data_IF_013338593296
#
_entry.id   IF_013338593296
#
_cell.length_a   1.000
_cell.length_b   1.000
_cell.length_c   1.000
_cell.angle_alpha   90.00
_cell.angle_beta   90.00
_cell.angle_gamma   90.00
#
_symmetry.space_group_name_H-M   'P 1'
#
loop_
_entity.id
_entity.type
_entity.pdbx_description
1 polymer ?
#
# COMPACT_ATOMS: atom_id res chain seq x y z
N UNK A 1 -18.69 3.09 -5.27
CA UNK A 1 -18.87 2.31 -6.76
C UNK A 1 -18.47 3.48 -7.67
N UNK A 2 -17.77 4.57 -7.66
CA UNK A 2 -17.48 5.22 -8.59
C UNK A 2 -16.72 4.90 -9.80
N UNK A 3 -15.87 3.99 -9.63
CA UNK A 3 -14.89 2.98 -10.26
C UNK A 3 -15.97 2.38 -11.73
N UNK A 4 -17.20 2.38 -11.92
CA UNK A 4 -17.63 1.60 -12.10
C UNK A 4 -18.37 2.45 -13.71
N UNK A 5 -18.23 3.53 -13.28
CA UNK A 5 -18.35 4.91 -14.53
C UNK A 5 -17.37 5.07 -15.14
N UNK A 6 -15.71 4.75 -14.69
CA UNK A 6 -14.42 5.31 -15.47
C UNK A 6 -14.33 4.67 -16.60
N UNK A 7 -13.53 5.87 -17.70
CA UNK A 7 -13.66 5.73 -18.88
C UNK A 7 -12.40 4.34 -19.18
N UNK A 8 -11.55 3.87 -18.26
CA UNK A 8 -10.72 2.79 -18.46
C UNK A 8 -11.38 1.64 -17.95
N UNK A 9 -10.44 0.73 -18.48
CA UNK A 9 -10.70 -0.88 -18.42
C UNK A 9 -10.25 -0.84 -16.79
N UNK A 10 -9.10 -0.64 -16.57
CA UNK A 10 -8.33 -0.95 -15.44
C UNK A 10 -8.68 -0.28 -14.11
N UNK A 11 -8.68 -0.28 -12.79
CA UNK A 11 -9.24 -0.10 -11.97
C UNK A 11 -8.11 -0.37 -10.63
N UNK A 12 -7.35 0.77 -10.03
CA UNK A 12 -6.98 0.89 -9.27
C UNK A 12 -7.08 1.42 -7.86
N UNK A 13 -7.08 0.66 -6.74
CA UNK A 13 -7.89 1.27 -5.66
C UNK A 13 -6.50 1.14 -4.47
N UNK A 14 -5.74 2.20 -4.08
CA UNK A 14 -4.74 2.08 -3.33
C UNK A 14 -5.01 3.34 -2.11
N UNK A 15 -4.39 3.76 -1.22
CA UNK A 15 -4.53 4.57 -0.63
C UNK A 15 -2.91 6.16 -0.83
N UNK A 16 -2.65 6.83 -0.28
CA UNK A 16 -2.40 8.26 -0.61
C UNK A 16 -0.97 8.00 -0.84
N UNK A 17 -0.69 7.30 -0.02
CA UNK A 17 0.53 6.76 0.43
C UNK A 17 1.30 5.10 0.35
N UNK A 18 0.68 4.87 -0.84
CA UNK A 18 0.98 3.34 -1.46
C UNK A 18 0.97 3.15 -3.22
N UNK A 19 2.19 3.15 -3.30
CA UNK A 19 2.44 3.01 -4.82
C UNK A 19 2.88 1.86 -4.87
N UNK A 20 1.74 1.51 -6.60
CA UNK A 20 2.27 0.03 -7.21
C UNK A 20 3.37 0.22 -7.90
N UNK A 21 4.29 -0.65 -7.92
CA UNK A 21 5.18 -0.96 -8.85
C UNK A 21 4.56 -1.51 -10.20
N UNK A 22 3.92 -0.75 -11.02
CA UNK A 22 3.61 -1.39 -12.46
C UNK A 22 3.41 -0.45 -13.34
N UNK A 23 3.38 -0.12 -14.48
CA UNK A 23 3.76 0.25 -15.94
C UNK A 23 2.43 -0.10 -16.73
N UNK A 24 2.77 0.94 -17.93
CA UNK A 24 1.61 0.55 -18.95
C UNK A 24 1.52 -0.79 -19.36
N UNK A 25 3.18 -0.83 -19.65
CA UNK A 25 3.55 -2.28 -20.63
C UNK A 25 3.23 -3.72 -19.95
N UNK A 26 3.66 -3.45 -18.45
CA UNK A 26 2.56 -4.73 -17.58
C UNK A 26 1.13 -4.92 -18.08
N UNK A 27 0.78 -3.44 -17.98
CA UNK A 27 -0.79 -3.82 -17.96
C UNK A 27 -1.24 -4.25 -19.41
N UNK A 28 -0.76 -4.11 -20.02
CA UNK A 28 -0.87 -4.52 -21.70
C UNK A 28 -0.28 -5.82 -21.88
N UNK A 29 0.93 -6.15 -20.70
CA UNK A 29 0.60 -7.71 -21.07
C UNK A 29 -0.02 -9.00 -20.10
N UNK A 30 -0.86 -8.33 -18.98
CA UNK A 30 -1.64 -8.53 -18.17
C UNK A 30 -2.60 -8.95 -19.45
N UNK A 31 -2.96 -7.84 -20.13
CA UNK A 31 -4.30 -7.68 -20.76
C UNK A 31 -4.34 -8.94 -22.18
N UNK A 32 -3.48 -9.20 -22.36
CA UNK A 32 -2.77 -10.06 -23.23
C UNK A 32 -3.09 -11.42 -22.47
N UNK A 33 -2.69 -11.51 -21.75
CA UNK A 33 -3.20 -13.24 -20.68
C UNK A 33 -4.42 -12.92 -20.26
N UNK A 34 -5.51 -11.97 -20.44
CA UNK A 34 -6.90 -11.87 -20.13
C UNK A 34 -6.68 -12.07 -18.45
N UNK A 35 -5.76 -11.78 -17.81
CA UNK A 35 -5.36 -11.48 -16.26
C UNK A 35 -6.57 -10.38 -15.55
N UNK A 36 -7.38 -10.69 -15.32
CA UNK A 36 -8.59 -9.83 -14.37
C UNK A 36 -8.14 -9.28 -13.17
N UNK A 37 -7.49 -9.65 -12.39
CA UNK A 37 -7.13 -9.48 -11.02
C UNK A 37 -5.71 -9.31 -10.89
N UNK A 38 -5.09 -8.41 -10.08
CA UNK A 38 -3.58 -7.84 -10.06
C UNK A 38 -3.32 -7.87 -8.43
N UNK A 39 -3.02 -8.89 -7.54
CA UNK A 39 -2.27 -8.71 -6.52
C UNK A 39 -0.79 -8.51 -6.10
N UNK A 40 -0.89 -7.44 -5.21
CA UNK A 40 0.39 -7.23 -4.84
C UNK A 40 1.49 -7.71 -3.33
N UNK A 41 2.55 -7.47 -3.49
CA UNK A 41 3.20 -8.14 -2.80
C UNK A 41 3.89 -6.41 -1.56
N UNK A 42 2.89 -6.93 -0.19
CA UNK A 42 3.24 -5.37 0.22
C UNK A 42 4.77 -5.12 0.96
N UNK A 43 5.08 -4.30 0.95
CA UNK A 43 6.07 -3.80 1.54
C UNK A 43 6.10 -2.28 2.48
N UNK A 44 6.48 -2.35 3.48
CA UNK A 44 6.35 -1.30 4.41
C UNK A 44 7.88 -0.23 4.29
N UNK A 45 8.39 0.92 3.53
CA UNK A 45 8.93 1.61 3.43
C UNK A 45 9.69 2.90 4.32
N UNK A 46 11.07 2.38 4.49
CA UNK A 46 11.27 2.71 6.01
C UNK A 46 12.34 3.92 5.50
N UNK A 47 12.90 4.73 5.87
CA UNK A 47 13.48 5.79 6.04
C UNK A 47 15.10 5.38 7.04
N UNK A 48 15.68 4.88 6.38
CA UNK A 48 16.72 4.43 7.32
C UNK A 48 17.90 5.21 8.03
N UNK A 49 18.07 6.39 7.36
CA UNK A 49 19.19 7.54 7.17
C UNK A 49 18.67 8.74 8.39
N UNK A 50 16.81 8.87 9.12
CA UNK A 50 16.78 9.57 9.89
C UNK A 50 17.05 10.97 9.23
N UNK A 51 17.09 11.07 7.92
CA UNK A 51 16.59 12.61 7.15
C UNK A 51 15.74 13.13 6.69
N UNK A 52 14.68 13.72 7.71
CA UNK A 52 13.71 14.40 7.18
C UNK A 52 13.28 14.79 5.30
N UNK A 53 14.49 15.08 4.90
CA UNK A 53 14.36 15.79 3.87
C UNK A 53 14.50 14.43 2.39
N UNK A 54 14.49 13.47 2.83
CA UNK A 54 15.09 12.65 2.06
C UNK A 54 13.65 12.56 1.05
N UNK A 55 13.74 12.58 -0.72
CA UNK A 55 12.84 12.17 -1.45
C UNK A 55 12.15 10.64 -1.26
N UNK A 56 10.96 10.54 -1.49
CA UNK A 56 10.34 9.25 -2.24
C UNK A 56 11.49 7.84 -2.75
N UNK A 57 11.83 8.67 -3.77
CA UNK A 57 12.62 7.71 -4.49
C UNK A 57 14.03 7.30 -4.03
N UNK A 58 14.80 7.96 -2.42
CA UNK A 58 15.79 7.90 -2.24
C UNK A 58 14.84 6.55 -1.08
N UNK A 59 13.90 6.20 -1.02
CA UNK A 59 13.57 5.53 0.69
C UNK A 59 13.70 4.08 -0.08
N UNK A 60 14.48 2.76 0.11
CA UNK A 60 15.06 2.03 -1.04
C UNK A 60 14.82 0.73 -0.33
N UNK A 61 14.67 0.90 1.33
CA UNK A 61 14.50 0.08 2.31
C UNK A 61 13.47 -0.65 2.69
N UNK A 62 12.72 -1.73 2.88
CA UNK A 62 11.54 -1.90 3.06
C UNK A 62 11.35 -3.30 4.49
N UNK A 63 10.33 -3.88 5.01
CA UNK A 63 10.06 -4.56 5.43
C UNK A 63 9.11 -5.10 4.41
N UNK A 64 8.74 -6.93 4.77
CA UNK A 64 7.85 -7.19 4.13
C UNK A 64 6.23 -7.38 5.02
N UNK A 65 5.43 -7.19 4.40
CA UNK A 65 4.16 -6.35 5.07
C UNK A 65 2.94 -7.19 4.33
N UNK A 66 2.63 -8.10 5.24
CA UNK A 66 1.65 -8.92 4.34
C UNK A 66 0.15 -8.85 4.06
N UNK A 67 -0.19 -7.63 5.83
CA UNK A 67 -1.67 -7.39 5.06
C UNK A 67 -1.79 -6.05 4.09
N UNK A 68 -0.62 -5.89 3.12
CA UNK A 68 -0.75 -4.70 2.28
C UNK A 68 -0.56 -5.88 1.18
N UNK A 69 -0.90 -6.98 1.33
CA UNK A 69 -1.01 -8.55 -0.42
C UNK A 69 -2.56 -8.43 -0.44
N UNK A 70 -2.86 -7.24 -1.23
CA UNK A 70 -4.33 -6.90 -1.15
C UNK A 70 -4.62 -6.86 -3.61
N UNK A 71 -5.99 -6.90 -3.58
CA UNK A 71 -6.30 -6.67 -5.10
C UNK A 71 -6.59 -5.77 -5.60
N UNK A 72 -5.59 -4.63 -5.56
CA UNK A 72 -5.53 -3.32 -6.15
C UNK A 72 -5.38 -2.93 -6.87
N UNK A 73 -5.77 -4.36 -8.42
CA UNK A 73 -5.97 -3.48 -9.47
C UNK A 73 -6.70 -4.71 -10.18
N UNK A 74 -7.93 -4.28 -10.49
CA UNK A 74 -8.27 -5.15 -11.28
C UNK A 74 -9.42 -4.18 -12.77
N UNK A 75 -9.90 -5.40 -13.57
CA UNK A 75 -9.76 -5.25 -14.71
C UNK A 75 -11.67 -5.23 -14.80
N UNK A 76 -12.32 -4.18 -14.69
CA UNK A 76 -13.47 -3.71 -14.63
C UNK A 76 -14.92 -4.12 -15.28
N UNK A 77 -13.91 -4.54 -16.53
CA UNK A 77 -14.65 -5.60 -18.22
C UNK A 77 -15.21 -6.74 -17.57
N UNK A 78 -14.67 -7.43 -16.38
CA UNK A 78 -14.81 -8.95 -16.13
C UNK A 78 -15.18 -9.19 -14.53
N UNK A 79 -14.85 -8.00 -13.53
CA UNK A 79 -14.79 -7.95 -12.17
C UNK A 79 -15.91 -6.65 -12.38
N UNK A 80 -17.85 -7.60 -11.41
CA UNK A 80 -19.00 -6.24 -11.81
C UNK A 80 -18.50 -6.22 -10.51
N UNK A 81 -18.33 -6.61 -9.30
CA UNK A 81 -18.02 -6.21 -7.68
C UNK A 81 -16.62 -6.63 -7.05
N UNK A 82 -16.30 -5.71 -6.53
CA UNK A 82 -15.16 -6.02 -6.28
C UNK A 82 -14.87 -6.30 -4.67
N UNK A 83 -16.14 -5.78 -3.77
CA UNK A 83 -16.52 -6.29 -2.45
C UNK A 83 -15.60 -6.17 -1.29
N UNK A 84 -14.69 -5.02 -1.09
CA UNK A 84 -13.41 -5.08 -0.41
C UNK A 84 -14.62 -4.65 0.99
N UNK A 85 -13.60 -5.64 2.14
CA UNK A 85 -14.00 -5.17 3.32
C UNK A 85 -13.07 -3.95 3.96
N UNK A 86 -13.94 -3.71 5.41
CA UNK A 86 -13.13 -2.23 5.75
C UNK A 86 -11.73 -2.63 5.82
N UNK A 87 -11.23 -1.19 5.59
CA UNK A 87 -9.51 -1.25 5.49
C UNK A 87 -8.88 -1.87 3.49
N UNK A 88 -9.81 -1.97 3.23
CA UNK A 88 -9.22 -2.63 1.80
C UNK A 88 -8.41 -3.69 1.68
N UNK A 89 -8.45 -4.86 2.88
CA UNK A 89 -7.63 -5.36 2.93
C UNK A 89 -7.42 -6.74 2.49
N UNK A 90 -9.23 -6.93 2.17
CA UNK A 90 -9.55 -8.17 1.62
C UNK A 90 -10.60 -7.83 0.88
N UNK A 91 -10.65 -8.55 -0.32
CA UNK A 91 -12.07 -8.59 -1.28
C UNK A 91 -12.74 -9.93 -1.37
N UNK A 92 -13.85 -9.36 -1.90
CA UNK A 92 -14.26 -10.69 -2.58
C UNK A 92 -15.09 -10.84 -3.96
N UNK A 93 -14.40 -10.27 -4.85
CA UNK A 93 -14.60 -9.91 -6.47
C UNK A 93 -15.42 -10.88 -6.86
N UNK A 94 -16.38 -10.51 -7.79
CA UNK A 94 -17.50 -10.97 -8.48
C UNK A 94 -17.31 -10.95 -9.71
N UNK A 95 -17.05 -11.88 -10.90
CA UNK A 95 -16.95 -11.91 -12.46
C UNK A 95 -16.12 -13.27 -12.04
N UNK A 96 -15.16 -13.07 -13.45
CA UNK A 96 -14.53 -13.67 -14.03
C UNK A 96 -13.29 -13.11 -13.47
N UNK A 97 -12.98 -14.86 -12.59
CA UNK A 97 -11.80 -14.22 -11.84
C UNK A 97 -10.78 -14.74 -12.35
N UNK A 98 -9.53 -13.97 -12.82
CA UNK A 98 -7.96 -14.94 -13.45
C UNK A 98 -7.04 -13.67 -12.78
N UNK A 99 -6.20 -14.66 -11.85
CA UNK A 99 -5.30 -13.65 -11.17
C UNK A 99 -3.90 -13.52 -12.18
N UNK A 100 -3.29 -12.46 -11.96
CA UNK A 100 -1.90 -12.57 -12.71
C UNK A 100 -0.89 -13.71 -11.99
N UNK A 101 -0.06 -14.15 -12.89
CA UNK A 101 1.04 -14.78 -12.45
C UNK A 101 2.07 -14.12 -12.08
N UNK A 102 2.62 -12.84 -12.35
CA UNK A 102 3.33 -12.30 -11.94
C UNK A 102 3.28 -11.12 -10.53
N UNK A 103 4.37 -10.96 -10.27
CA UNK A 103 4.39 -10.55 -8.38
C UNK A 103 4.65 -9.08 -8.88
N UNK A 104 3.88 -8.37 -8.71
CA UNK A 104 4.22 -7.09 -8.54
C UNK A 104 4.44 -6.62 -7.29
N UNK A 105 5.42 -5.39 -6.96
CA UNK A 105 5.35 -4.77 -5.85
C UNK A 105 4.25 -3.51 -5.30
N UNK A 106 3.89 -3.41 -3.77
CA UNK A 106 2.88 -2.31 -3.44
C UNK A 106 4.00 -1.94 -1.96
N UNK A 107 4.88 -0.53 -2.34
CA UNK A 107 5.28 0.23 -1.55
C UNK A 107 4.01 1.34 -0.92
N UNK A 108 4.37 0.59 0.32
CA UNK A 108 3.74 1.85 1.55
C UNK A 108 4.98 2.46 2.73
N UNK A 109 4.69 3.92 1.93
CA UNK A 109 5.42 4.81 2.44
C UNK A 109 5.08 5.17 3.88
N UNK A 110 4.94 4.43 4.43
CA UNK A 110 4.69 4.43 6.20
C UNK A 110 5.60 5.11 7.16
N UNK A 111 7.06 5.27 7.37
CA UNK A 111 7.44 5.28 8.40
C UNK A 111 8.87 5.96 7.85
N UNK A 112 8.21 7.55 7.01
CA UNK A 112 9.21 8.13 6.20
C UNK A 112 10.24 9.11 7.53
N UNK A 113 9.95 9.97 8.46
CA UNK A 113 10.28 10.01 10.00
C UNK A 113 9.73 9.66 11.01
N UNK A 114 10.42 9.35 12.07
CA UNK A 114 10.15 9.92 13.34
C UNK A 114 8.71 10.73 13.83
N UNK A 115 8.91 11.95 13.36
CA UNK A 115 7.97 13.07 13.70
C UNK A 115 6.61 12.68 12.28
N UNK A 116 6.87 12.67 11.47
CA UNK A 116 5.93 12.16 10.58
C UNK A 116 5.38 10.54 11.49
N UNK A 117 5.69 10.32 11.39
CA UNK A 117 4.58 8.72 11.94
C UNK A 117 4.07 9.32 13.18
N UNK A 118 4.28 9.55 14.32
CA UNK A 118 3.75 10.29 15.28
C UNK A 118 2.93 11.53 15.12
N UNK A 119 3.31 12.23 14.32
CA UNK A 119 2.48 13.60 13.77
C UNK A 119 0.78 12.95 13.18
N UNK A 120 1.05 11.60 12.06
CA UNK A 120 -0.01 10.63 11.70
C UNK A 120 -0.63 9.88 12.40
N UNK A 121 0.24 9.30 13.40
CA UNK A 121 -0.79 8.78 14.26
C UNK A 121 -1.52 9.71 15.56
N UNK A 122 -1.52 10.69 15.71
CA UNK A 122 -1.88 11.81 16.59
C UNK A 122 -3.14 12.65 15.63
N UNK A 123 -3.19 12.86 14.04
CA UNK A 123 -4.40 13.58 13.97
C UNK A 123 -5.51 12.23 13.63
N UNK A 124 -4.47 10.80 13.09
CA UNK A 124 -6.05 10.55 12.77
C UNK A 124 -6.62 9.69 14.00
N UNK A 125 -5.94 9.35 15.31
CA UNK A 125 -6.51 8.86 16.66
C UNK A 125 -7.50 9.76 16.50
N UNK A 126 -7.20 11.47 16.76
CA UNK A 126 -7.92 12.39 17.09
C UNK A 126 -9.10 12.37 15.65
N UNK A 127 -9.37 11.87 14.62
CA UNK A 127 -10.55 11.66 13.49
C UNK A 127 -11.05 10.29 13.95
N UNK A 128 -10.59 9.50 14.61
CA UNK A 128 -11.64 8.08 15.08
C UNK A 128 -12.77 8.42 14.87
N UNK A 129 -13.65 7.84 14.45
CA UNK A 129 -15.42 7.84 14.35
C UNK A 129 -15.47 7.21 15.83
N UNK A 130 -16.99 6.58 16.20
CA UNK A 130 -17.33 6.09 17.34
C UNK A 130 -17.44 4.97 16.79
N UNK A 131 -17.63 4.48 15.65
CA UNK A 131 -17.74 3.42 14.84
C UNK A 131 -16.58 2.67 14.88
N UNK A 132 -14.95 3.47 14.71
CA UNK A 132 -13.51 2.76 14.55
C UNK A 132 -13.32 2.03 15.88
N UNK A 133 -13.68 3.17 16.87
CA UNK A 133 -13.57 2.69 18.37
C UNK A 133 -14.44 1.74 18.43
N UNK A 134 -15.30 1.50 18.41
CA UNK A 134 -16.74 0.19 18.60
C UNK A 134 -16.09 -1.00 17.87
N UNK A 135 -15.22 -0.72 16.61
CA UNK A 135 -15.21 -2.48 16.19
C UNK A 135 -13.29 -2.21 16.32
N UNK A 136 -12.48 -1.62 17.23
CA UNK A 136 -11.31 -1.87 17.15
C UNK A 136 -10.67 -1.20 15.90
N UNK A 137 -10.72 -0.62 15.12
CA UNK A 137 -10.26 -0.44 14.06
C UNK A 137 -9.44 1.11 13.95
N UNK A 138 -8.65 0.89 13.63
CA UNK A 138 -7.29 2.07 13.74
C UNK A 138 -6.75 2.32 15.03
N UNK A 139 -6.99 0.58 16.05
CA UNK A 139 -6.60 1.33 17.63
C UNK A 139 -5.25 1.64 18.02
N UNK A 140 -4.44 1.66 16.95
CA UNK A 140 -3.13 1.23 17.23
C UNK A 140 -2.56 3.42 16.57
N UNK A 141 -3.95 3.80 16.25
CA UNK A 141 -3.95 5.75 16.40
C UNK A 141 -3.92 6.15 17.68
N UNK A 142 -4.31 5.03 18.88
CA UNK A 142 -4.43 5.63 20.00
C UNK A 142 -3.09 5.79 21.14
N UNK A 143 -1.81 5.12 20.34
CA UNK A 143 -0.63 4.85 21.32
C UNK A 143 -0.10 6.17 21.50
N UNK A 144 0.43 5.76 22.83
CA UNK A 144 1.02 7.08 23.63
C UNK A 144 2.54 7.32 22.48
N UNK A 145 2.29 8.59 22.50
CA UNK A 145 4.03 9.12 21.60
C UNK A 145 5.03 8.23 21.98
N UNK A 146 5.33 8.02 23.15
CA UNK A 146 6.70 7.13 23.71
C UNK A 146 6.47 6.01 23.16
N UNK A 147 5.44 4.97 22.95
CA UNK A 147 5.21 3.87 22.10
C UNK A 147 5.26 4.17 20.50
N UNK A 148 4.66 4.99 19.89
CA UNK A 148 5.45 5.28 18.54
C UNK A 148 6.56 5.28 18.50
N UNK A 149 6.89 6.52 19.39
CA UNK A 149 8.74 6.26 19.23
C UNK A 149 9.64 5.42 19.13
N UNK A 150 9.13 4.12 20.27
CA UNK A 150 9.76 3.30 20.46
C UNK A 150 9.62 2.50 19.26
N UNK A 151 8.45 1.94 18.91
CA UNK A 151 7.91 1.34 17.43
C UNK A 151 8.40 1.69 16.32
N UNK A 152 9.01 2.75 15.78
CA UNK A 152 9.81 3.56 14.94
C UNK A 152 10.78 2.99 14.85
N UNK A 153 11.51 3.26 15.96
CA UNK A 153 13.21 2.01 16.47
C UNK A 153 13.29 0.98 15.82
N UNK A 154 12.43 0.37 16.16
CA UNK A 154 12.06 -0.97 15.80
C UNK A 154 11.95 -1.38 14.44
N UNK A 155 11.03 -0.58 13.58
CA UNK A 155 11.05 -0.69 12.10
C UNK A 155 12.27 -0.31 11.51
N UNK A 156 13.38 0.74 12.41
CA UNK A 156 14.71 0.95 11.56
C UNK A 156 15.77 -0.09 12.06
N UNK A 157 15.32 -0.79 12.81
CA UNK A 157 15.96 -1.94 12.79
C UNK A 157 16.89 -2.57 11.34
N UNK A 158 18.05 -2.66 10.28
CA UNK A 158 18.42 -2.64 9.18
C UNK A 158 18.46 -4.36 9.51
N UNK A 159 18.70 -4.86 10.61
CA UNK A 159 18.31 -6.76 10.25
C UNK A 159 16.91 -7.18 9.61
N UNK A 160 16.11 -6.23 9.78
CA UNK A 160 14.56 -6.93 9.55
C UNK A 160 14.33 -6.14 7.98
N UNK A 161 15.53 -5.30 7.42
CA UNK A 161 14.85 -4.80 6.06
C UNK A 161 15.76 -5.37 5.06
N UNK A 162 15.41 -5.39 3.99
CA UNK A 162 15.87 -5.60 2.82
C UNK A 162 15.82 -4.19 1.97
N UNK A 163 16.42 -3.96 0.68
CA UNK A 163 16.68 -3.38 -0.06
C UNK A 163 15.32 -3.86 -1.45
N UNK A 164 14.64 -3.08 -1.48
CA UNK A 164 13.00 -3.46 -2.12
C UNK A 164 13.42 -2.52 -3.36
N UNK A 165 14.06 -1.59 -3.64
CA UNK A 165 13.73 -0.71 -4.87
C UNK A 165 15.09 -0.91 -5.46
N UNK A 166 15.63 -0.98 -6.25
CA UNK A 166 16.80 -0.89 -7.15
C UNK A 166 17.31 0.33 -7.27
N UNK A 167 18.89 0.37 -7.01
CA UNK A 167 19.34 1.93 -7.78
C UNK A 167 18.77 2.39 -8.66
N UNK A 168 18.74 1.46 -9.95
CA UNK A 168 18.83 1.89 -11.28
C UNK A 168 16.71 1.88 -11.83
N UNK A 169 15.99 1.64 -10.60
CA UNK A 169 14.81 1.74 -10.23
C UNK A 169 14.40 3.42 -11.25
N UNK A 170 13.18 3.04 -11.85
CA UNK A 170 12.77 4.76 -12.55
C UNK A 170 11.22 4.99 -12.15
N UNK A 171 10.96 4.49 -10.56
CA UNK A 171 9.58 3.94 -10.21
C UNK A 171 8.85 5.50 -9.82
N UNK A 172 9.62 7.13 -9.89
CA UNK A 172 9.56 7.95 -9.78
C UNK A 172 9.73 8.60 -10.93
N UNK A 173 10.30 8.49 -11.73
CA UNK A 173 10.89 9.33 -12.64
C UNK A 173 9.75 9.79 -14.41
N UNK A 174 8.52 9.66 -14.00
CA UNK A 174 7.71 9.82 -15.26
C UNK A 174 7.12 11.47 -14.16
#
# INVERSE_FOLDING_TARGET
NCWKNANTDWVLICDADEFLDINEEDLIKEDNKKTTIISAEGWNMINTEDNPYLELKDIKWGSRAKQYDKYYLFNKKYITEINYTAGCHFANPKGVKKMSDNIYKLYHFRALSEDYVVNKNIIFGKRLSKQNLKNNWGFHYLDSEETIRRNYKVYQDKANLKQVIDDNSNLFDN
#
